data_IF_129395262404
#
_entry.id   IF_129395262404
#
_cell.length_a   1.000
_cell.length_b   1.000
_cell.length_c   1.000
_cell.angle_alpha   90.00
_cell.angle_beta   90.00
_cell.angle_gamma   90.00
#
_symmetry.space_group_name_H-M   'P 1'
#
loop_
_entity.id
_entity.type
_entity.pdbx_description
1 polymer ?
#
# COMPACT_ATOMS: atom_id res chain seq x y z
N UNK A 1 7.10 9.55 -13.74
CA UNK A 1 6.93 8.05 -13.68
C UNK A 1 7.92 7.46 -12.59
N UNK A 2 9.16 7.36 -12.24
CA UNK A 2 10.21 7.28 -11.35
C UNK A 2 9.27 7.37 -10.00
N UNK A 3 8.23 8.42 -9.96
CA UNK A 3 7.96 8.58 -8.36
C UNK A 3 6.91 7.46 -7.68
N UNK A 4 5.98 6.99 -8.82
CA UNK A 4 4.66 6.15 -8.92
C UNK A 4 5.28 4.82 -9.00
N UNK A 5 6.62 4.58 -9.79
CA UNK A 5 7.05 3.18 -9.51
C UNK A 5 7.73 2.98 -8.37
N UNK A 6 8.09 3.98 -7.47
CA UNK A 6 9.14 3.63 -6.52
C UNK A 6 7.97 3.73 -5.44
N UNK A 7 6.76 4.41 -5.53
CA UNK A 7 5.37 3.92 -4.31
C UNK A 7 4.93 2.79 -4.88
N UNK A 8 4.41 2.41 -5.77
CA UNK A 8 4.73 0.84 -5.78
C UNK A 8 5.22 0.29 -5.09
N UNK A 9 6.71 0.04 -5.56
CA UNK A 9 7.86 -0.41 -5.16
C UNK A 9 8.13 -0.26 -3.25
N UNK A 10 7.88 0.68 -2.45
CA UNK A 10 7.39 1.15 -1.06
C UNK A 10 6.43 -0.26 -1.02
N UNK A 11 5.37 0.11 -1.51
CA UNK A 11 3.76 -0.69 -0.67
C UNK A 11 4.29 -2.38 -1.14
N UNK A 12 4.54 -3.11 -1.95
CA UNK A 12 5.37 -3.88 -2.13
C UNK A 12 5.63 -4.54 -1.12
N UNK A 13 7.11 -4.08 -0.66
CA UNK A 13 7.59 -3.99 0.01
C UNK A 13 7.41 -4.13 1.43
N UNK A 14 5.93 -3.13 2.04
CA UNK A 14 5.51 -3.08 2.72
C UNK A 14 4.75 -4.50 3.35
N UNK A 15 3.98 -4.55 2.70
CA UNK A 15 3.10 -6.03 2.24
C UNK A 15 4.14 -7.40 2.33
N UNK A 16 5.19 -7.53 1.83
CA UNK A 16 5.95 -8.52 1.57
C UNK A 16 6.51 -8.41 3.90
N UNK A 17 6.79 -7.56 4.44
CA UNK A 17 6.87 -7.39 5.73
C UNK A 17 5.60 -7.54 6.41
N UNK A 18 4.60 -7.25 6.59
CA UNK A 18 3.46 -7.83 7.12
C UNK A 18 3.17 -9.27 7.07
N UNK A 19 3.12 -9.48 5.65
CA UNK A 19 3.29 -11.39 5.43
C UNK A 19 4.08 -11.81 6.76
N UNK A 20 5.36 -11.17 6.29
CA UNK A 20 6.55 -12.31 7.31
C UNK A 20 5.82 -11.79 8.67
N UNK A 21 5.53 -11.13 9.35
CA UNK A 21 4.92 -10.92 10.62
C UNK A 21 3.98 -11.81 11.17
N UNK A 22 3.06 -12.16 9.97
CA UNK A 22 1.88 -13.13 10.19
C UNK A 22 2.39 -14.44 10.05
N UNK A 23 3.90 -15.08 9.06
CA UNK A 23 3.95 -16.19 9.38
C UNK A 23 4.64 -16.39 10.20
N UNK A 24 5.39 -15.39 11.29
CA UNK A 24 6.02 -15.70 12.34
C UNK A 24 5.44 -15.80 13.34
N UNK A 25 4.06 -14.81 13.41
CA UNK A 25 3.21 -15.13 14.13
C UNK A 25 2.59 -16.36 14.45
N UNK A 26 2.05 -17.17 13.36
CA UNK A 26 1.70 -18.73 13.38
C UNK A 26 2.46 -19.50 13.70
N UNK A 27 3.97 -19.09 13.31
CA UNK A 27 4.78 -20.60 13.78
C UNK A 27 5.43 -20.37 15.26
N UNK A 28 4.76 -19.48 15.56
CA UNK A 28 5.25 -18.63 17.43
C UNK A 28 3.71 -19.19 18.04
N UNK A 29 2.60 -19.41 17.28
CA UNK A 29 1.26 -19.52 17.98
C UNK A 29 0.43 -18.27 18.68
N UNK A 30 1.04 -17.25 18.00
CA UNK A 30 1.08 -16.15 18.67
C UNK A 30 -0.13 -15.26 18.13
N UNK A 31 -1.55 -15.42 18.74
CA UNK A 31 -2.41 -14.73 18.08
C UNK A 31 -2.85 -13.03 18.39
N UNK A 32 -1.98 -13.10 19.14
CA UNK A 32 -1.82 -11.07 19.14
C UNK A 32 -1.40 -10.34 18.30
N UNK A 33 -0.47 -11.29 17.64
CA UNK A 33 0.82 -10.50 16.52
C UNK A 33 0.30 -11.04 15.06
N UNK A 34 -0.70 -12.19 15.64
CA UNK A 34 -1.48 -12.44 14.01
C UNK A 34 -2.65 -11.12 13.66
N UNK A 35 -3.61 -10.88 14.95
CA UNK A 35 -4.14 -10.65 14.75
C UNK A 35 -3.92 -9.11 14.49
N UNK A 36 -2.73 -8.04 14.99
CA UNK A 36 -2.39 -6.87 14.77
C UNK A 36 -1.71 -7.36 13.34
N UNK A 37 -1.15 -8.03 12.84
CA UNK A 37 -0.46 -8.08 11.36
C UNK A 37 -1.52 -8.07 10.33
N UNK A 38 -2.53 -8.97 10.81
CA UNK A 38 -3.50 -9.03 9.71
C UNK A 38 -4.53 -7.39 9.18
N UNK A 39 -5.00 -6.92 10.64
CA UNK A 39 -5.43 -5.80 10.46
C UNK A 39 -4.63 -4.44 9.89
N UNK A 40 -3.15 -4.69 10.31
CA UNK A 40 -2.17 -4.05 9.18
C UNK A 40 -2.30 -4.14 7.49
N UNK A 41 -3.00 -5.53 7.23
CA UNK A 41 -2.92 -5.74 5.94
C UNK A 41 -3.89 -5.11 5.65
N UNK A 42 -5.48 -5.32 6.22
CA UNK A 42 -6.88 -4.75 5.79
C UNK A 42 -6.24 -3.32 6.00
N UNK A 43 -5.65 -2.45 6.30
CA UNK A 43 -5.40 -0.86 6.72
C UNK A 43 -4.66 -0.48 5.44
N UNK A 44 -3.28 -1.01 4.96
CA UNK A 44 -2.73 -0.88 4.42
C UNK A 44 -3.47 -1.09 2.78
N UNK A 45 -4.28 -2.45 3.05
CA UNK A 45 -4.96 -2.44 1.30
C UNK A 45 -5.97 -1.73 1.66
N UNK A 46 -6.61 -1.06 2.11
CA UNK A 46 -8.18 -0.44 2.33
C UNK A 46 -6.91 1.28 1.78
N UNK A 47 -6.15 1.59 2.23
CA UNK A 47 -5.46 2.86 1.59
C UNK A 47 -5.31 2.46 -0.31
N UNK A 48 -6.18 2.77 -0.64
CA UNK A 48 -5.25 2.33 -2.00
C UNK A 48 -4.61 3.58 -2.80
N UNK A 49 -3.68 3.08 -3.63
CA UNK A 49 -2.48 3.79 -4.14
C UNK A 49 -3.62 4.87 -5.21
N UNK A 50 -4.60 4.02 -5.78
CA UNK A 50 -5.79 4.68 -6.72
C UNK A 50 -6.58 5.58 -6.02
N UNK A 51 -7.31 5.83 -4.60
CA UNK A 51 -8.21 6.34 -4.18
C UNK A 51 -7.91 7.93 -4.42
N UNK A 52 -6.60 8.58 -4.88
CA UNK A 52 -6.08 9.86 -4.98
C UNK A 52 -6.39 9.69 -6.86
N UNK A 53 -6.07 8.44 -7.24
CA UNK A 53 -6.34 8.37 -9.12
C UNK A 53 -7.45 7.96 -9.14
N UNK A 54 -8.27 8.38 -8.77
CA UNK A 54 -10.27 7.82 -8.60
C UNK A 54 -10.94 7.50 -10.51
N UNK A 55 -10.48 7.89 -11.08
CA UNK A 55 -10.24 6.53 -12.04
C UNK A 55 -9.13 6.48 -13.22
N UNK A 56 -8.72 5.83 -13.86
CA UNK A 56 -7.88 5.56 -15.13
C UNK A 56 -7.65 6.92 -16.37
N UNK A 57 -9.29 7.67 -16.52
CA UNK A 57 -8.93 8.83 -17.12
C UNK A 57 -8.24 9.65 -16.18
N UNK A 58 -9.12 10.25 -15.08
CA UNK A 58 -8.50 10.97 -14.04
C UNK A 58 -6.69 11.10 -13.41
N UNK A 59 -6.33 9.71 -13.81
CA UNK A 59 -4.71 9.67 -13.38
C UNK A 59 -4.09 10.30 -14.54
N UNK A 60 -4.48 9.64 -15.60
CA UNK A 60 -4.10 9.76 -17.06
C UNK A 60 -4.03 11.39 -16.95
N UNK A 61 -5.55 11.54 -16.98
CA UNK A 61 -5.08 13.74 -16.90
C UNK A 61 -4.38 14.64 -16.05
N UNK A 62 -4.13 13.45 -14.71
CA UNK A 62 -2.97 14.40 -13.62
C UNK A 62 -1.87 14.00 -14.00
N UNK A 63 -0.81 13.07 -14.60
CA UNK A 63 -0.12 12.17 -15.35
C UNK A 63 0.39 13.38 -16.31
N UNK A 64 -0.80 14.07 -17.20
CA UNK A 64 -0.36 14.60 -18.11
C UNK A 64 -0.39 15.98 -17.70
N UNK A 65 -0.77 16.73 -16.34
CA UNK A 65 -0.78 17.99 -16.17
C UNK A 65 0.86 18.64 -15.68
N UNK A 66 1.45 19.16 -15.73
CA UNK A 66 3.02 19.30 -15.16
C UNK A 66 2.83 20.28 -14.09
N UNK A 67 2.23 20.60 -13.90
CA UNK A 67 1.53 21.41 -12.14
C UNK A 67 0.95 20.97 -11.31
N UNK A 68 0.32 19.53 -11.47
CA UNK A 68 -0.59 18.80 -10.85
C UNK A 68 0.42 18.49 -9.35
N UNK A 69 -0.09 19.03 -8.44
CA UNK A 69 0.69 18.46 -7.17
C UNK A 69 -0.36 17.28 -5.73
N UNK A 70 -0.05 16.14 -5.54
CA UNK A 70 -0.78 15.42 -5.03
C UNK A 70 -0.48 15.18 -3.82
N UNK A 71 -1.72 15.67 -2.93
CA UNK A 71 -2.04 15.76 -1.41
C UNK A 71 -1.50 14.39 -1.01
N UNK A 72 -1.00 13.55 0.28
CA UNK A 72 -1.36 12.80 1.09
C UNK A 72 -1.42 12.81 2.45
#
# INVERSE_FOLDING_TARGET
MDYLDRSFDERKENFQRLFTVVDDALEKDNIQQLAMGLDSILKLAETSPFKDLSSIEATTSALNDPTHQWDF
#
